data_IF_209804094542
#
_entry.id   IF_209804094542
#
_cell.length_a   1.000
_cell.length_b   1.000
_cell.length_c   1.000
_cell.angle_alpha   90.00
_cell.angle_beta   90.00
_cell.angle_gamma   90.00
#
_symmetry.space_group_name_H-M   'P 1'
#
loop_
_entity.id
_entity.type
_entity.pdbx_description
1 polymer ?
#
# COMPACT_ATOMS: atom_id res chain seq x y z
N UNK A 1 3.16 -16.57 -19.99
CA UNK A 1 3.68 -15.12 -20.47
C UNK A 1 2.92 -15.40 -21.76
N UNK A 2 1.45 -14.49 -22.00
CA UNK A 2 0.91 -14.09 -23.46
C UNK A 2 1.24 -13.36 -24.26
N UNK A 3 1.06 -13.63 -25.82
CA UNK A 3 0.99 -12.60 -26.37
C UNK A 3 1.04 -11.06 -26.11
N UNK A 4 0.18 -10.72 -25.20
CA UNK A 4 -0.47 -9.38 -25.23
C UNK A 4 1.27 -8.64 -24.39
N UNK A 5 1.37 -9.34 -23.03
CA UNK A 5 2.79 -9.19 -22.52
C UNK A 5 3.68 -9.23 -23.24
N UNK A 6 4.04 -9.98 -24.44
CA UNK A 6 5.61 -9.62 -25.25
C UNK A 6 5.21 -8.02 -25.98
N UNK A 7 4.09 -7.61 -26.41
CA UNK A 7 3.67 -6.52 -27.27
C UNK A 7 3.39 -5.45 -26.37
N UNK A 8 3.25 -5.80 -24.97
CA UNK A 8 3.15 -4.71 -23.85
C UNK A 8 4.77 -4.57 -23.38
N UNK A 9 5.77 -5.33 -23.19
CA UNK A 9 6.94 -5.49 -23.12
C UNK A 9 7.57 -4.38 -24.57
N UNK A 10 7.67 -4.39 -25.71
CA UNK A 10 7.99 -3.70 -26.65
C UNK A 10 7.79 -2.31 -26.70
N UNK A 11 6.69 -1.82 -25.75
CA UNK A 11 6.12 -0.39 -24.94
C UNK A 11 6.55 -0.04 -24.38
N UNK A 12 7.67 -0.29 -23.79
CA UNK A 12 8.28 -0.29 -22.46
C UNK A 12 8.68 1.56 -22.24
N UNK A 13 9.27 2.00 -22.98
CA UNK A 13 9.70 3.22 -22.92
C UNK A 13 8.54 4.51 -23.24
N UNK A 14 7.55 3.95 -24.32
CA UNK A 14 6.16 4.75 -24.21
C UNK A 14 5.41 4.72 -22.77
N UNK A 15 5.25 4.01 -21.84
CA UNK A 15 4.86 3.62 -20.88
C UNK A 15 5.62 4.05 -19.91
N UNK A 16 6.79 4.24 -19.64
CA UNK A 16 7.73 5.23 -19.46
C UNK A 16 7.33 6.44 -19.10
N UNK A 17 7.82 7.12 -20.52
CA UNK A 17 7.04 8.51 -20.29
C UNK A 17 6.34 8.82 -19.99
N UNK A 18 4.57 7.73 -20.74
CA UNK A 18 3.11 8.53 -19.90
C UNK A 18 2.99 8.16 -18.27
N UNK A 19 3.91 7.41 -18.15
CA UNK A 19 3.65 7.54 -16.06
C UNK A 19 4.57 8.82 -15.61
N UNK A 20 5.86 9.24 -16.05
CA UNK A 20 5.99 10.40 -15.81
C UNK A 20 5.22 11.73 -15.80
N UNK A 21 4.63 11.63 -17.55
CA UNK A 21 3.80 12.67 -17.36
C UNK A 21 2.05 12.76 -16.83
N UNK A 22 2.16 11.45 -16.44
CA UNK A 22 0.78 11.30 -15.50
C UNK A 22 0.96 11.78 -13.88
N UNK A 23 2.30 11.42 -13.38
CA UNK A 23 2.71 11.28 -12.08
C UNK A 23 2.99 13.27 -11.82
N UNK A 24 3.53 13.97 -12.84
CA UNK A 24 4.06 15.65 -13.40
C UNK A 24 2.53 16.20 -12.91
N UNK A 25 1.59 15.74 -13.58
CA UNK A 25 -0.01 16.63 -14.16
C UNK A 25 -0.65 15.90 -12.84
N UNK A 26 -0.51 14.87 -12.13
CA UNK A 26 -1.68 14.61 -11.38
C UNK A 26 -1.38 14.39 -9.53
N UNK A 27 0.11 14.18 -9.70
CA UNK A 27 0.92 14.40 -7.92
C UNK A 27 0.45 16.23 -7.70
N UNK A 28 -0.55 15.70 -6.64
CA UNK A 28 -0.92 17.32 -6.40
C UNK A 28 -0.47 17.30 -4.20
N UNK A 29 -0.77 18.56 -4.14
CA UNK A 29 -0.33 18.24 -2.88
C UNK A 29 -1.67 17.99 -1.90
N UNK A 30 -2.64 18.05 -2.19
CA UNK A 30 -4.14 17.60 -1.46
C UNK A 30 -4.38 15.59 -1.78
N UNK A 31 -3.41 15.21 -2.58
CA UNK A 31 -3.77 14.29 -3.38
C UNK A 31 -2.39 13.32 -4.04
N UNK A 32 -1.30 13.50 -3.24
CA UNK A 32 0.39 13.20 -3.94
C UNK A 32 0.33 11.70 -4.05
N UNK A 33 0.92 11.73 -5.08
CA UNK A 33 1.36 10.26 -5.64
C UNK A 33 2.78 9.69 -4.61
N UNK A 34 2.82 8.47 -4.21
CA UNK A 34 3.79 7.83 -3.77
C UNK A 34 4.42 6.73 -4.40
N UNK A 35 5.72 7.09 -4.79
CA UNK A 35 6.49 5.81 -5.55
C UNK A 35 6.88 4.71 -4.45
N UNK A 36 7.17 3.82 -5.31
CA UNK A 36 6.95 1.97 -4.90
C UNK A 36 7.59 1.22 -5.62
N UNK A 37 9.14 1.03 -5.05
CA UNK A 37 10.22 0.18 -5.80
C UNK A 37 9.57 -1.24 -5.90
N UNK A 38 9.08 -1.66 -6.89
CA UNK A 38 8.78 -3.05 -7.43
C UNK A 38 9.77 -4.39 -7.40
N UNK A 39 10.47 -4.28 -7.59
CA UNK A 39 11.68 -5.36 -7.90
C UNK A 39 12.10 -6.31 -7.00
N UNK A 40 11.70 -5.89 -5.88
CA UNK A 40 11.66 -6.74 -4.15
C UNK A 40 9.83 -6.56 -3.66
N UNK A 41 9.27 -7.39 -3.88
CA UNK A 41 8.14 -8.02 -3.75
C UNK A 41 7.88 -7.75 -2.53
N UNK A 42 8.95 -8.28 -1.29
CA UNK A 42 8.50 -8.01 0.07
C UNK A 42 8.87 -6.52 0.76
N UNK A 43 10.02 -6.09 0.37
CA UNK A 43 10.02 -4.60 0.78
C UNK A 43 8.72 -3.86 0.09
N UNK A 44 8.26 -3.94 -1.62
CA UNK A 44 7.25 -3.17 -1.45
C UNK A 44 6.04 -3.14 -1.05
N UNK A 45 5.68 -4.65 -0.41
CA UNK A 45 4.78 -4.76 0.51
C UNK A 45 4.94 -4.19 1.81
N UNK A 46 6.31 -3.99 2.64
CA UNK A 46 6.30 -3.40 3.49
C UNK A 46 6.17 -1.89 3.51
N UNK A 47 6.59 -1.61 2.23
CA UNK A 47 6.52 0.04 2.26
C UNK A 47 5.65 1.28 1.99
N UNK A 48 4.66 0.10 1.65
CA UNK A 48 3.05 0.29 0.94
C UNK A 48 2.11 0.57 2.09
N UNK A 49 2.37 -0.42 3.45
CA UNK A 49 2.37 -0.56 4.65
C UNK A 49 2.08 0.83 5.48
N UNK A 50 3.66 0.61 5.75
CA UNK A 50 4.01 1.74 6.54
C UNK A 50 3.54 2.97 6.50
N UNK A 51 3.89 3.80 4.89
CA UNK A 51 3.65 4.90 4.20
C UNK A 51 1.55 4.89 4.72
N UNK A 52 1.47 4.31 4.24
CA UNK A 52 -0.43 4.68 4.86
C UNK A 52 -0.65 4.09 6.35
N UNK A 53 0.12 3.80 7.08
CA UNK A 53 0.06 3.75 8.07
C UNK A 53 0.25 5.22 9.00
N UNK A 54 1.93 5.70 8.31
CA UNK A 54 2.17 7.06 8.96
C UNK A 54 1.28 7.70 8.20
N UNK A 55 0.53 7.82 7.00
CA UNK A 55 -0.13 9.03 6.72
C UNK A 55 -1.15 9.26 7.46
N UNK A 56 -2.34 7.84 7.51
CA UNK A 56 -3.13 7.86 8.29
C UNK A 56 -3.04 7.93 10.10
N UNK A 57 -1.95 7.62 10.90
CA UNK A 57 -1.69 8.31 11.99
C UNK A 57 -1.61 9.64 12.27
N UNK A 58 -1.02 10.34 10.93
CA UNK A 58 -0.70 12.08 11.00
C UNK A 58 -2.15 12.52 11.12
N UNK A 59 -2.75 11.84 10.09
CA UNK A 59 -4.45 12.99 9.90
C UNK A 59 -5.17 12.77 10.95
N UNK A 60 -5.39 11.56 11.47
CA UNK A 60 -5.76 10.53 12.63
C UNK A 60 -5.34 11.19 13.52
N UNK A 61 -4.39 11.91 14.34
CA UNK A 61 -3.58 12.02 15.21
C UNK A 61 -3.47 10.74 16.28
N UNK A 62 -3.20 9.87 15.39
CA UNK A 62 -3.36 8.00 15.68
C UNK A 62 -1.64 7.87 16.47
N UNK A 63 -1.96 7.12 17.25
CA UNK A 63 -0.33 6.39 17.87
C UNK A 63 -1.16 4.87 17.62
N UNK A 64 -0.54 4.29 16.54
CA UNK A 64 -0.81 3.02 15.98
C UNK A 64 -0.22 2.12 16.81
N UNK A 65 0.67 1.86 17.24
CA UNK A 65 1.70 1.38 18.39
C UNK A 65 1.94 1.66 19.68
N UNK A 66 0.97 2.71 20.06
CA UNK A 66 0.25 3.01 21.05
C UNK A 66 0.07 1.32 22.34
N UNK A 67 0.50 1.53 23.40
CA UNK A 67 0.36 0.08 24.32
C UNK A 67 -1.85 -0.08 24.27
N UNK A 68 -2.05 1.02 24.04
CA UNK A 68 -4.14 1.19 24.00
C UNK A 68 -4.61 0.36 22.56
N UNK A 69 -4.00 0.51 21.66
CA UNK A 69 -3.93 0.30 19.87
C UNK A 69 -3.74 -1.26 20.00
N UNK A 70 -2.08 -1.72 20.77
CA UNK A 70 -2.53 -3.26 20.18
C UNK A 70 -3.04 -3.83 20.97
N UNK A 71 -2.86 -3.48 22.01
CA UNK A 71 -4.13 -4.55 23.17
C UNK A 71 -5.35 -4.39 22.62
N UNK A 72 -6.50 -3.58 22.06
CA UNK A 72 -7.38 -3.38 21.29
C UNK A 72 -7.55 -4.47 20.37
N UNK A 73 -6.90 -4.56 19.26
CA UNK A 73 -6.49 -4.99 17.93
C UNK A 73 -6.45 -6.88 18.12
N UNK A 74 -5.67 -7.07 19.54
CA UNK A 74 -5.26 -8.11 20.62
C UNK A 74 -6.64 -8.82 20.27
N UNK A 75 -7.33 -8.11 21.06
CA UNK A 75 -8.83 -8.48 22.00
C UNK A 75 -9.82 -8.70 20.60
N UNK A 76 -9.63 -8.00 19.70
CA UNK A 76 -10.60 -8.88 18.03
C UNK A 76 -10.49 -9.48 17.33
N UNK A 77 -8.70 -10.19 17.82
CA UNK A 77 -8.58 -11.36 17.15
C UNK A 77 -8.99 -12.50 18.26
N UNK A 78 -9.07 -12.34 19.32
CA UNK A 78 -9.33 -13.46 19.77
C UNK A 78 -11.08 -13.85 20.07
N UNK A 79 -11.69 -12.67 20.15
CA UNK A 79 -13.52 -12.78 19.50
C UNK A 79 -13.43 -13.45 18.33
N UNK A 80 -12.78 -13.19 17.29
CA UNK A 80 -13.09 -14.08 16.15
C UNK A 80 -12.54 -15.70 15.61
N UNK A 81 -11.40 -15.77 16.73
CA UNK A 81 -11.18 -17.34 16.75
C UNK A 81 -11.96 -17.82 17.76
N UNK A 82 -12.77 -17.02 18.37
CA UNK A 82 -13.71 -18.21 19.53
C UNK A 82 -14.99 -18.49 18.51
N UNK A 83 -15.05 -17.55 18.24
CA UNK A 83 -16.67 -17.40 17.02
C UNK A 83 -16.63 -18.74 15.75
N UNK A 84 -15.12 -18.65 15.25
CA UNK A 84 -14.58 -19.66 14.41
C UNK A 84 -14.55 -21.08 14.80
N UNK A 85 -14.34 -21.39 16.09
CA UNK A 85 -14.97 -22.81 17.00
C UNK A 85 -16.02 -23.17 17.30
N UNK A 86 -16.99 -22.41 17.02
CA UNK A 86 -18.69 -22.71 17.86
C UNK A 86 -19.17 -22.70 16.29
N UNK A 87 -18.70 -22.99 15.03
CA UNK A 87 -19.44 -23.42 13.82
C UNK A 87 -18.43 -24.84 13.23
#
# INVERSE_FOLDING_TARGET
LTDEDWRNRERWEIYAQAVDEMLLKTSTVTAPWTIVEGDDKHYARVKVLETLVDKLSVELDFDPFSEGAIKSTAKSKDKKKKNKKKS
#
